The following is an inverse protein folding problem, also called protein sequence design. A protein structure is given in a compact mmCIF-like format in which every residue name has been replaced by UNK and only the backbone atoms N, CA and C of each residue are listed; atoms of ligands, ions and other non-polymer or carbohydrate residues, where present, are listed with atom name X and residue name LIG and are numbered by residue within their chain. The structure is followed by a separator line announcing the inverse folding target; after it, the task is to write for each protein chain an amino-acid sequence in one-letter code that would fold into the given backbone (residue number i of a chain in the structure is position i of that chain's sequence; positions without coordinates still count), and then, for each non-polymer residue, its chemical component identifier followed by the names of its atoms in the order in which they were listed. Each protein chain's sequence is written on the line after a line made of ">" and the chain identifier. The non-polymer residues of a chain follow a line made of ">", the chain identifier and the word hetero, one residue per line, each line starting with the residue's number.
data_IF_000307787135
#
_entry.id   IF_000307787135
#
_cell.length_a   1.000
_cell.length_b   1.000
_cell.length_c   1.000
_cell.angle_alpha   90.00
_cell.angle_beta   90.00
_cell.angle_gamma   90.00
#
_symmetry.space_group_name_H-M   'P 1'
#
loop_
_entity.id
_entity.type
_entity.pdbx_description
1 polymer ?
#
# COMPACT_ATOMS: atom_id res chain seq x y z
N UNK A 1 -16.63 -46.19 -25.81
CA UNK A 1 -17.01 -47.38 -24.96
C UNK A 1 -16.77 -47.11 -23.91
N UNK A 2 -17.95 -47.84 -23.07
CA UNK A 2 -17.55 -48.54 -21.45
C UNK A 2 -17.42 -46.92 -20.53
N UNK A 3 -18.25 -46.68 -19.82
CA UNK A 3 -18.76 -47.22 -18.43
C UNK A 3 -17.41 -46.76 -17.32
N UNK A 4 -18.17 -46.81 -15.70
CA UNK A 4 -18.46 -46.24 -14.82
C UNK A 4 -17.61 -45.18 -14.05
N UNK A 5 -18.50 -44.25 -13.14
CA UNK A 5 -19.46 -44.77 -11.88
C UNK A 5 -18.78 -45.95 -10.74
N UNK A 6 -18.94 -45.56 -9.50
CA UNK A 6 -18.43 -45.99 -8.08
C UNK A 6 -17.23 -45.76 -7.84
N UNK A 7 -16.65 -45.84 -6.23
CA UNK A 7 -17.48 -45.36 -4.94
C UNK A 7 -16.83 -45.62 -4.04
N UNK A 8 -16.82 -44.64 -2.79
CA UNK A 8 -16.18 -44.71 -1.64
C UNK A 8 -16.55 -45.51 -0.13
N UNK A 9 -15.30 -45.84 0.55
CA UNK A 9 -15.45 -46.43 1.77
C UNK A 9 -14.89 -48.28 1.64
N UNK A 10 -14.56 -48.90 2.42
CA UNK A 10 -13.98 -48.27 4.11
C UNK A 10 -12.84 -48.35 4.46
N UNK A 11 -12.24 -48.45 5.84
CA UNK A 11 -12.32 -49.39 6.86
C UNK A 11 -11.33 -49.16 8.11
N UNK A 12 -12.48 -49.43 8.98
CA UNK A 12 -12.36 -49.62 10.98
C UNK A 12 -10.89 -50.03 10.90
N UNK A 13 -10.43 -49.83 12.24
CA UNK A 13 -9.81 -50.34 13.56
C UNK A 13 -9.70 -50.38 14.64
N UNK A 14 -10.82 -51.14 15.38
CA UNK A 14 -10.17 -51.30 17.19
C UNK A 14 -9.93 -49.95 18.01
N UNK A 15 -10.15 -49.84 18.84
CA UNK A 15 -10.37 -50.71 20.52
C UNK A 15 -9.17 -50.63 21.39
N UNK A 16 -8.83 -50.56 22.44
CA UNK A 16 -9.93 -50.62 24.03
C UNK A 16 -9.90 -49.30 25.01
N UNK A 17 -10.40 -49.28 25.58
CA UNK A 17 -11.30 -49.88 27.07
C UNK A 17 -11.76 -48.65 27.94
N UNK A 18 -12.69 -49.10 29.00
CA UNK A 18 -13.37 -48.05 29.91
C UNK A 18 -13.06 -48.86 31.53
N UNK A 19 -12.54 -48.09 32.03
CA UNK A 19 -13.16 -48.03 34.14
C UNK A 19 -12.58 -46.74 34.17
N UNK A 20 -13.47 -46.21 34.96
CA UNK A 20 -14.41 -46.06 36.62
C UNK A 20 -13.33 -46.05 37.87
N UNK A 21 -13.82 -45.27 38.80
CA UNK A 21 -15.55 -44.62 38.78
C UNK A 21 -14.93 -44.63 40.53
N UNK A 22 -15.98 -43.24 40.49
CA UNK A 22 -16.23 -43.34 42.36
C UNK A 22 -16.08 -42.00 43.39
N UNK A 23 -16.62 -41.24 44.06
CA UNK A 23 -16.23 -40.02 45.01
C UNK A 23 -16.83 -40.98 46.17
N UNK A 24 -16.10 -40.18 46.84
CA UNK A 24 -16.74 -40.55 48.50
C UNK A 24 -16.10 -39.55 49.38
N UNK A 25 -17.51 -39.07 50.53
CA UNK A 25 -17.25 -38.23 51.51
C UNK A 25 -17.41 -38.39 53.10
N UNK A 26 -16.34 -38.12 53.98
CA UNK A 26 -16.70 -37.86 55.17
C UNK A 26 -15.48 -37.45 56.28
N UNK A 27 -15.66 -35.99 56.81
CA UNK A 27 -14.95 -35.37 58.03
C UNK A 27 -14.26 -36.29 58.53
N UNK A 28 -13.48 -35.71 59.80
CA UNK A 28 -13.16 -34.56 59.76
C UNK A 28 -11.92 -34.11 60.97
N UNK A 29 -11.19 -33.05 60.97
CA UNK A 29 -10.30 -32.31 62.00
C UNK A 29 -8.63 -33.50 62.31
N UNK A 30 -7.46 -32.93 62.48
CA UNK A 30 -6.63 -33.11 63.16
C UNK A 30 -5.54 -31.96 62.68
N UNK A 31 -5.34 -31.81 63.85
CA UNK A 31 -4.08 -30.47 63.98
C UNK A 31 -2.94 -30.58 63.35
N UNK A 32 -2.25 -29.37 62.91
CA UNK A 32 -1.02 -28.78 62.77
C UNK A 32 0.07 -29.32 62.45
N UNK A 33 0.90 -28.43 61.13
CA UNK A 33 2.38 -28.69 60.75
C UNK A 33 2.60 -27.46 59.90
N UNK A 34 3.98 -26.68 60.27
CA UNK A 34 4.15 -25.81 59.57
C UNK A 34 4.81 -26.20 58.35
N UNK A 35 4.44 -25.53 57.33
CA UNK A 35 5.45 -25.66 56.38
C UNK A 35 5.50 -24.48 55.95
N UNK A 36 6.89 -24.49 55.70
CA UNK A 36 7.57 -22.90 54.99
C UNK A 36 7.19 -23.34 53.76
N UNK A 37 6.42 -22.30 52.91
CA UNK A 37 6.28 -22.20 51.73
C UNK A 37 7.65 -21.07 51.70
N UNK A 38 8.23 -21.70 50.57
CA UNK A 38 8.99 -20.61 49.92
C UNK A 38 8.64 -20.36 48.74
N UNK A 39 8.42 -18.65 48.21
CA UNK A 39 7.59 -17.93 47.25
C UNK A 39 8.73 -18.27 47.01
N UNK A 40 8.73 -18.84 45.88
CA UNK A 40 9.58 -18.51 44.31
C UNK A 40 9.31 -17.63 43.56
N UNK A 41 9.75 -16.62 43.55
CA UNK A 41 9.15 -15.43 43.19
C UNK A 41 9.75 -15.33 41.65
N UNK A 42 8.58 -16.00 40.82
CA UNK A 42 8.58 -15.98 39.35
C UNK A 42 8.98 -14.45 38.84
N UNK A 43 9.82 -14.69 38.35
CA UNK A 43 10.28 -13.20 37.92
C UNK A 43 9.57 -13.36 36.24
N UNK A 44 8.30 -12.70 36.55
CA UNK A 44 7.37 -12.57 35.00
C UNK A 44 7.58 -10.82 34.82
N UNK A 45 8.93 -10.90 34.39
CA UNK A 45 9.43 -9.94 33.43
C UNK A 45 8.29 -10.10 31.86
N UNK A 46 7.55 -8.94 32.13
CA UNK A 46 6.65 -8.89 31.05
C UNK A 46 7.61 -8.96 29.84
N UNK A 47 7.06 -9.88 28.89
CA UNK A 47 8.14 -10.33 27.61
C UNK A 47 8.15 -8.88 26.58
N UNK A 48 7.11 -7.84 26.77
CA UNK A 48 6.78 -6.40 25.97
C UNK A 48 7.94 -5.55 26.22
N UNK A 49 8.84 -6.42 27.97
CA UNK A 49 10.18 -5.15 28.22
C UNK A 49 11.44 -6.03 27.24
N UNK A 50 11.71 -6.73 26.32
CA UNK A 50 12.62 -7.22 26.16
C UNK A 50 12.46 -6.51 24.39
N UNK A 51 11.25 -5.74 23.92
CA UNK A 51 11.53 -5.56 22.95
C UNK A 51 11.27 -4.20 22.30
N UNK A 52 11.53 -3.68 23.03
CA UNK A 52 11.69 -2.21 23.57
C UNK A 52 13.16 -1.57 22.77
N UNK A 53 13.12 -0.71 22.34
CA UNK A 53 14.78 -0.43 21.04
C UNK A 53 14.78 -0.90 19.96
N UNK A 54 14.05 -1.98 19.69
CA UNK A 54 14.00 -2.97 17.83
C UNK A 54 13.61 -2.65 16.94
N UNK A 55 13.71 -2.63 16.15
CA UNK A 55 13.23 -2.08 14.92
C UNK A 55 11.81 -2.54 14.39
N UNK A 56 11.23 -1.75 14.72
CA UNK A 56 9.85 -1.88 14.49
C UNK A 56 8.79 -1.70 15.61
N UNK A 57 9.52 -2.13 16.95
CA UNK A 57 8.98 -1.55 18.33
C UNK A 57 9.20 -0.24 19.04
N UNK A 58 8.19 0.14 20.05
CA UNK A 58 8.86 1.39 20.68
C UNK A 58 10.45 1.81 20.73
N UNK A 59 10.87 2.91 21.18
CA UNK A 59 12.03 2.72 21.57
C UNK A 59 12.05 2.80 23.15
N UNK A 60 13.44 2.98 23.57
CA UNK A 60 13.46 2.94 24.71
C UNK A 60 13.50 4.43 25.62
N UNK A 61 13.66 4.08 27.11
CA UNK A 61 13.15 5.54 27.64
C UNK A 61 13.82 6.31 27.70
N UNK A 62 14.69 6.39 27.07
CA UNK A 62 16.11 7.83 26.57
C UNK A 62 15.41 8.38 25.39
N UNK A 63 14.71 7.25 24.45
CA UNK A 63 14.30 7.88 23.02
C UNK A 63 15.31 7.18 22.46
N UNK A 64 15.67 5.87 22.53
CA UNK A 64 17.50 5.37 21.46
C UNK A 64 16.69 4.05 21.24
N UNK A 65 17.67 3.45 20.25
CA UNK A 65 16.98 2.28 19.36
C UNK A 65 18.65 1.31 19.78
N UNK A 66 18.36 0.01 19.61
CA UNK A 66 19.96 -1.06 19.89
C UNK A 66 20.43 -1.41 18.90
N UNK A 67 19.57 -1.85 17.82
CA UNK A 67 20.72 -1.79 16.70
C UNK A 67 21.23 -0.65 16.06
N UNK A 68 22.48 -0.69 15.63
CA UNK A 68 23.46 0.38 15.06
C UNK A 68 23.28 0.66 13.80
N UNK A 69 22.77 2.20 13.91
CA UNK A 69 22.53 2.37 12.29
C UNK A 69 20.84 2.49 12.07
N UNK A 70 20.45 3.13 13.62
CA UNK A 70 18.78 3.40 13.49
C UNK A 70 18.99 3.80 14.74
N UNK A 71 17.60 4.78 14.46
CA UNK A 71 17.10 5.96 14.76
C UNK A 71 16.14 5.87 15.59
N UNK A 72 15.49 6.69 16.72
CA UNK A 72 13.82 6.85 17.05
C UNK A 72 13.32 8.02 16.34
N UNK A 73 12.04 7.61 15.73
CA UNK A 73 10.90 8.56 15.15
C UNK A 73 9.82 8.30 16.00
N UNK A 74 8.39 8.85 15.95
CA UNK A 74 7.70 8.62 16.05
C UNK A 74 7.24 7.67 17.15
N UNK A 75 8.00 7.85 18.33
CA UNK A 75 8.24 6.87 18.91
C UNK A 75 8.91 5.39 19.26
N UNK A 76 9.45 5.11 17.73
CA UNK A 76 9.10 4.01 17.05
C UNK A 76 11.01 3.68 16.30
N UNK A 77 11.36 2.62 17.02
CA UNK A 77 12.84 2.62 16.29
C UNK A 77 12.73 1.96 14.61
N UNK A 78 13.44 2.86 13.88
CA UNK A 78 13.60 2.86 12.49
C UNK A 78 15.15 2.66 11.81
N UNK A 79 15.53 1.89 10.89
CA UNK A 79 16.54 2.47 10.19
C UNK A 79 17.09 3.84 9.79
N UNK A 80 18.45 4.37 10.00
CA UNK A 80 19.01 5.48 9.84
C UNK A 80 18.47 5.79 7.91
N UNK A 81 18.24 7.17 7.62
CA UNK A 81 18.74 7.47 5.92
C UNK A 81 19.98 6.63 5.42
N UNK A 82 19.83 5.50 4.67
CA UNK A 82 20.24 4.88 3.78
C UNK A 82 21.08 3.48 4.24
N UNK A 83 20.62 3.39 5.12
CA UNK A 83 19.95 1.88 5.49
C UNK A 83 18.60 1.09 5.31
N UNK A 84 18.60 0.03 5.28
CA UNK A 84 17.27 -0.92 5.18
C UNK A 84 17.50 -1.59 6.09
N UNK A 85 16.28 -2.44 6.46
CA UNK A 85 15.68 -3.77 7.25
C UNK A 85 16.38 -4.80 6.32
N UNK A 86 17.05 -5.70 7.27
CA UNK A 86 17.37 -6.77 6.77
C UNK A 86 17.04 -8.54 7.85
N UNK A 87 16.21 -8.93 7.83
CA UNK A 87 16.03 -10.08 8.95
C UNK A 87 17.27 -10.99 9.15
N UNK A 88 18.06 -10.96 10.06
CA UNK A 88 19.10 -12.28 10.68
C UNK A 88 18.29 -12.81 11.63
N UNK A 89 18.29 -14.27 12.03
CA UNK A 89 18.48 -15.11 13.20
C UNK A 89 17.14 -14.52 14.31
N UNK A 90 15.82 -14.22 13.99
CA UNK A 90 14.97 -13.08 14.95
C UNK A 90 14.91 -12.29 15.12
N UNK A 91 15.68 -11.49 14.77
CA UNK A 91 15.88 -9.81 14.70
C UNK A 91 15.81 -9.08 13.34
N UNK A 92 15.96 -7.72 13.50
CA UNK A 92 16.10 -7.00 12.06
C UNK A 92 16.94 -5.93 12.77
N UNK A 93 17.99 -6.03 11.50
CA UNK A 93 19.38 -5.81 11.48
C UNK A 93 19.32 -3.98 10.24
N UNK A 94 20.06 -3.11 10.85
CA UNK A 94 20.15 -1.93 9.36
C UNK A 94 21.29 -1.88 8.83
N UNK A 95 21.28 -2.67 7.71
CA UNK A 95 22.49 -2.64 7.06
C UNK A 95 22.24 -1.26 5.34
N UNK A 96 23.80 -0.82 5.36
CA UNK A 96 23.45 -0.33 4.09
C UNK A 96 23.60 -1.30 3.11
N UNK A 97 22.48 -1.16 2.13
CA UNK A 97 22.19 -1.96 0.99
C UNK A 97 23.20 -1.65 -0.01
N UNK A 98 23.66 -2.49 -1.02
CA UNK A 98 24.64 -2.06 -2.36
C UNK A 98 24.10 -1.14 -3.46
N UNK A 99 24.47 -0.63 -3.95
CA UNK A 99 23.83 0.46 -4.57
C UNK A 99 24.18 -0.67 -6.49
N UNK A 100 23.55 0.21 -7.52
CA UNK A 100 23.37 -0.32 -8.63
C UNK A 100 24.61 -0.72 -9.29
N UNK A 101 25.12 -1.96 -10.02
CA UNK A 101 26.19 -2.46 -10.08
C UNK A 101 26.96 -3.09 -8.83
N UNK A 102 27.21 -2.74 -7.59
CA UNK A 102 27.59 -3.11 -6.65
C UNK A 102 27.17 -4.60 -6.67
N UNK A 103 28.06 -5.66 -6.05
CA UNK A 103 27.72 -6.99 -5.43
C UNK A 103 26.59 -7.14 -4.08
N UNK A 104 25.94 -7.81 -4.53
CA UNK A 104 24.67 -8.14 -3.54
C UNK A 104 24.43 -9.82 -3.52
N UNK A 105 23.49 -10.22 -2.66
CA UNK A 105 23.21 -11.72 -1.95
C UNK A 105 21.55 -11.29 -2.50
N UNK A 106 21.25 -12.62 -2.81
CA UNK A 106 19.80 -12.72 -2.93
C UNK A 106 19.65 -13.40 -1.19
N UNK A 107 18.50 -12.22 -0.47
CA UNK A 107 17.59 -12.95 0.45
C UNK A 107 16.85 -13.70 0.61
N UNK A 108 17.00 -14.98 1.81
CA UNK A 108 15.57 -15.49 2.34
C UNK A 108 14.34 -15.30 2.36
N UNK A 109 14.48 -13.79 2.91
CA UNK A 109 13.29 -13.64 3.27
C UNK A 109 11.95 -12.65 2.11
N UNK A 110 11.06 -13.16 2.12
CA UNK A 110 9.92 -12.63 1.41
C UNK A 110 9.74 -10.72 0.96
N UNK A 111 10.35 -10.02 2.62
CA UNK A 111 10.18 -8.81 2.63
C UNK A 111 11.66 -8.20 2.80
N UNK A 112 12.49 -8.56 2.67
CA UNK A 112 13.66 -7.74 2.07
C UNK A 112 13.99 -7.49 0.92
N UNK A 113 15.14 -6.04 1.04
CA UNK A 113 15.65 -5.93 0.14
C UNK A 113 17.06 -6.20 -0.24
N UNK A 114 17.43 -6.51 -1.71
CA UNK A 114 18.89 -7.13 -1.73
C UNK A 114 19.50 -5.48 -1.94
N UNK A 115 18.82 -4.62 -2.75
CA UNK A 115 19.43 -3.11 -3.49
C UNK A 115 18.82 -2.10 -2.73
N UNK A 116 19.37 -0.87 -2.83
CA UNK A 116 19.46 0.46 -2.63
C UNK A 116 18.38 0.66 -3.04
N UNK A 117 18.29 1.01 -4.62
CA UNK A 117 17.39 1.19 -5.51
C UNK A 117 15.68 0.25 -5.34
N UNK A 118 14.54 1.04 -5.05
CA UNK A 118 13.45 0.28 -5.07
C UNK A 118 13.14 -0.20 -6.25
N UNK A 119 13.71 -0.32 -7.51
CA UNK A 119 13.20 -0.72 -8.86
C UNK A 119 14.65 -1.23 -9.06
N UNK A 120 15.57 -1.70 -8.39
CA UNK A 120 16.45 -2.94 -8.43
C UNK A 120 16.30 -3.95 -7.83
N UNK A 121 16.54 -5.19 -8.04
CA UNK A 121 16.41 -6.40 -7.81
C UNK A 121 18.23 -7.52 -8.10
N UNK A 122 18.58 -8.40 -6.94
CA UNK A 122 19.62 -8.64 -7.08
C UNK A 122 19.71 -10.20 -8.03
N UNK A 123 20.64 -9.83 -9.58
CA UNK A 123 20.62 -10.68 -10.60
C UNK A 123 22.05 -10.50 -10.70
N UNK A 124 22.33 -12.11 -10.90
CA UNK A 124 23.98 -12.80 -11.43
C UNK A 124 24.80 -12.20 -10.36
N UNK A 125 24.52 -11.71 -9.14
CA UNK A 125 25.28 -11.39 -7.81
C UNK A 125 25.86 -9.96 -7.96
N UNK A 126 24.59 -9.14 -8.51
CA UNK A 126 24.66 -7.36 -8.80
C UNK A 126 23.49 -6.90 -8.71
N UNK A 127 23.73 -5.74 -7.89
CA UNK A 127 22.00 -4.83 -8.01
C UNK A 127 21.77 -4.44 -9.55
N UNK A 128 21.22 -5.02 -10.26
CA UNK A 128 20.48 -4.65 -11.26
C UNK A 128 19.19 -3.91 -11.46
N UNK A 129 18.82 -2.92 -12.46
CA UNK A 129 17.31 -2.93 -12.66
C UNK A 129 16.50 -3.72 -12.90
N UNK A 130 15.16 -3.77 -12.23
CA UNK A 130 14.33 -4.59 -12.76
C UNK A 130 13.69 -4.61 -13.97
N UNK A 131 13.06 -5.76 -14.75
CA UNK A 131 12.65 -5.29 -16.08
C UNK A 131 11.61 -4.03 -15.95
N UNK A 132 11.87 -3.29 -17.11
CA UNK A 132 11.43 -1.83 -17.69
C UNK A 132 12.31 -0.60 -16.54
N UNK A 133 13.66 -0.83 -15.91
CA UNK A 133 13.68 0.21 -15.82
C UNK A 133 15.39 -0.26 -16.20
N UNK A 134 15.92 1.09 -16.74
CA UNK A 134 16.92 1.03 -16.93
C UNK A 134 18.27 2.04 -15.88
N UNK A 135 19.44 1.45 -15.98
CA UNK A 135 20.53 2.45 -14.99
C UNK A 135 21.07 3.69 -15.57
N UNK A 136 20.44 5.00 -14.97
CA UNK A 136 20.66 6.07 -15.58
C UNK A 136 21.23 6.97 -14.14
N UNK A 137 22.25 7.71 -14.57
CA UNK A 137 22.95 8.31 -13.82
C UNK A 137 23.16 7.43 -12.04
N UNK A 138 23.21 6.34 -12.25
CA UNK A 138 23.74 5.22 -10.64
C UNK A 138 22.19 4.89 -9.80
N UNK A 139 20.79 4.71 -10.81
CA UNK A 139 19.32 4.92 -10.10
C UNK A 139 18.94 3.73 -11.68
N UNK A 140 17.84 3.34 -11.13
CA UNK A 140 16.98 2.58 -12.00
C UNK A 140 16.18 3.43 -12.66
N UNK A 141 15.93 4.46 -13.65
CA UNK A 141 14.93 5.02 -14.48
C UNK A 141 14.01 4.36 -14.95
N UNK A 142 12.34 4.17 -15.13
CA UNK A 142 11.89 3.75 -16.15
C UNK A 142 11.67 3.68 -17.56
N UNK A 143 12.05 2.61 -17.84
CA UNK A 143 12.56 2.87 -19.31
C UNK A 143 11.09 2.52 -20.48
N UNK A 144 10.79 3.43 -20.26
CA UNK A 144 8.81 3.42 -21.03
C UNK A 144 9.15 3.31 -22.45
N UNK A 145 8.08 2.98 -23.39
CA UNK A 145 7.79 2.47 -24.39
C UNK A 145 6.86 2.71 -25.14
N UNK A 146 6.47 3.82 -26.10
CA UNK A 146 5.54 4.29 -26.97
C UNK A 146 4.82 3.13 -28.42
N UNK A 147 3.47 3.73 -28.53
CA UNK A 147 3.04 2.55 -29.34
C UNK A 147 4.13 3.02 -31.10
N UNK A 148 4.37 1.50 -31.52
CA UNK A 148 4.94 1.45 -32.85
C UNK A 148 6.09 0.94 -31.60
N UNK A 149 7.00 1.01 -30.87
CA UNK A 149 8.10 1.12 -30.19
C UNK A 149 8.59 -0.59 -30.02
N UNK A 150 9.98 -0.86 -30.04
CA UNK A 150 9.74 -2.27 -29.56
C UNK A 150 9.82 -2.28 -27.72
N UNK A 151 9.03 -3.89 -27.89
CA UNK A 151 8.84 -4.34 -26.28
C UNK A 151 9.36 -5.67 -26.54
N UNK A 152 9.35 -6.18 -25.09
CA UNK A 152 9.21 -7.83 -24.65
C UNK A 152 7.81 -8.15 -23.54
N UNK A 153 7.64 -6.71 -22.68
CA UNK A 153 6.27 -7.26 -21.70
C UNK A 153 5.10 -6.49 -21.94
N UNK A 154 4.16 -6.28 -21.70
CA UNK A 154 3.18 -5.19 -21.62
C UNK A 154 3.22 -4.02 -20.72
N UNK A 155 3.51 -4.20 -19.99
CA UNK A 155 4.44 -3.22 -18.90
C UNK A 155 5.45 -2.25 -19.43
N UNK A 156 6.12 -2.22 -20.36
CA UNK A 156 7.19 -1.46 -20.96
C UNK A 156 6.61 -0.36 -21.61
N UNK A 157 5.13 -1.14 -22.44
CA UNK A 157 4.36 0.15 -23.32
C UNK A 157 3.67 0.91 -22.07
N UNK A 158 4.24 2.54 -22.71
CA UNK A 158 3.07 3.41 -20.79
C UNK A 158 2.38 4.07 -21.96
N UNK A 159 1.88 4.17 -22.90
CA UNK A 159 0.31 4.58 -23.60
C UNK A 159 -0.56 3.97 -23.01
N UNK A 160 -1.79 5.00 -22.47
CA UNK A 160 -2.83 4.24 -21.91
C UNK A 160 -3.26 3.24 -22.37
N UNK A 161 -3.49 1.85 -21.72
CA UNK A 161 -4.30 1.15 -22.49
C UNK A 161 -3.44 0.29 -23.58
N UNK A 162 -2.50 0.93 -23.65
CA UNK A 162 -1.21 -0.18 -24.61
C UNK A 162 -1.11 -1.73 -24.09
N UNK A 163 -0.51 -2.17 -24.82
CA UNK A 163 0.65 -3.63 -24.69
C UNK A 163 1.53 -4.27 -25.51
N UNK A 164 2.31 -4.75 -25.09
CA UNK A 164 3.49 -5.31 -26.07
C UNK A 164 2.52 -6.49 -26.85
N UNK A 165 2.30 -6.90 -28.15
CA UNK A 165 1.88 -7.60 -28.89
C UNK A 165 3.06 -8.39 -29.50
N UNK A 166 2.42 -9.51 -29.94
CA UNK A 166 2.70 -10.82 -30.79
C UNK A 166 3.87 -10.58 -31.20
N UNK A 167 4.27 -9.46 -32.02
CA UNK A 167 5.74 -8.86 -33.04
C UNK A 167 6.49 -8.50 -32.01
N UNK A 168 6.27 -7.81 -30.71
CA UNK A 168 7.25 -7.60 -29.56
C UNK A 168 7.22 -6.13 -29.90
N UNK A 169 6.37 -5.42 -30.51
CA UNK A 169 5.55 -3.98 -30.62
C UNK A 169 4.94 -3.62 -29.45
N UNK A 170 4.59 -2.23 -29.14
CA UNK A 170 3.83 -1.85 -28.29
C UNK A 170 2.20 -1.34 -29.05
N UNK A 171 1.67 -1.66 -28.79
CA UNK A 171 0.41 -1.50 -29.81
C UNK A 171 -0.91 -1.79 -28.53
N UNK A 172 -2.47 -0.83 -28.77
CA UNK A 172 -3.34 -0.84 -28.46
C UNK A 172 -4.39 -2.27 -27.92
N UNK A 173 -4.29 -2.14 -26.91
CA UNK A 173 -5.50 -3.72 -26.67
C UNK A 173 -6.67 -4.06 -27.04
N UNK A 174 -6.80 -5.29 -27.21
CA UNK A 174 -8.14 -5.90 -28.12
C UNK A 174 -9.49 -4.95 -27.28
N UNK A 175 -10.34 -3.88 -28.68
CA UNK A 175 -11.39 -3.32 -27.90
C UNK A 175 -10.88 -1.82 -27.94
N UNK A 176 -9.58 -1.23 -28.13
CA UNK A 176 -9.26 0.09 -28.20
C UNK A 176 -8.46 0.47 -29.70
N UNK A 177 -8.16 1.93 -29.61
CA UNK A 177 -7.68 1.86 -30.94
C UNK A 177 -6.95 3.22 -30.57
N UNK A 178 -5.80 3.33 -31.69
CA UNK A 178 -5.20 4.58 -31.09
C UNK A 178 -5.61 5.98 -31.75
N UNK A 179 -5.52 6.97 -31.02
CA UNK A 179 -6.00 8.07 -31.42
C UNK A 179 -5.85 9.49 -30.12
N UNK A 180 -5.85 10.49 -30.64
CA UNK A 180 -4.97 11.69 -29.94
C UNK A 180 -3.86 11.30 -29.00
N UNK A 181 -3.21 10.61 -29.19
CA UNK A 181 -1.92 10.46 -28.40
C UNK A 181 -1.85 9.17 -27.47
N UNK A 182 -3.23 8.73 -27.20
CA UNK A 182 -3.66 7.35 -26.30
C UNK A 182 -4.49 6.66 -27.21
N UNK A 183 -4.44 5.45 -26.30
CA UNK A 183 -5.69 4.29 -27.06
C UNK A 183 -6.49 4.84 -26.30
N UNK A 184 -7.86 4.82 -27.26
CA UNK A 184 -9.54 5.40 -26.92
C UNK A 184 -10.62 3.56 -27.40
N UNK A 185 -11.66 4.08 -26.53
CA UNK A 185 -11.97 2.76 -26.41
C UNK A 185 -12.64 2.83 -28.14
N UNK A 186 -12.92 1.79 -28.52
CA UNK A 186 -13.67 1.45 -30.09
C UNK A 186 -15.01 1.83 -29.97
N UNK A 187 -15.57 1.01 -28.85
CA UNK A 187 -16.64 1.18 -27.94
C UNK A 187 -17.53 1.92 -27.05
N UNK A 188 -17.73 3.12 -26.69
CA UNK A 188 -18.78 2.95 -25.27
C UNK A 188 -19.87 2.71 -25.57
N UNK A 189 -20.82 2.13 -24.38
CA UNK A 189 -21.95 2.03 -24.16
C UNK A 189 -22.33 2.18 -22.96
N UNK A 190 -23.61 2.28 -23.13
CA UNK A 190 -24.22 2.89 -22.15
C UNK A 190 -25.70 1.74 -21.67
N UNK A 191 -25.73 1.91 -19.95
CA UNK A 191 -26.85 0.71 -19.61
C UNK A 191 -28.23 0.55 -20.33
N UNK A 192 -28.85 1.62 -20.67
CA UNK A 192 -29.79 2.32 -21.34
C UNK A 192 -29.80 3.31 -22.55
N UNK A 193 -29.66 3.55 -23.50
CA UNK A 193 -29.77 4.84 -24.33
C UNK A 193 -28.81 4.83 -24.64
N UNK A 194 -28.43 5.91 -25.59
CA UNK A 194 -26.94 6.57 -26.30
C UNK A 194 -26.41 7.43 -25.50
N UNK A 195 -24.70 6.55 -25.34
CA UNK A 195 -23.90 7.74 -25.09
C UNK A 195 -23.82 9.21 -25.17
N UNK A 196 -24.04 10.51 -24.70
CA UNK A 196 -23.81 11.72 -24.84
C UNK A 196 -22.59 11.92 -26.07
N UNK A 197 -23.20 12.75 -27.20
CA UNK A 197 -22.30 12.99 -28.29
C UNK A 197 -22.49 14.35 -28.46
N UNK A 198 -21.50 15.60 -28.55
CA UNK A 198 -21.33 16.99 -28.77
C UNK A 198 -20.05 17.41 -29.53
N UNK A 199 -20.52 18.25 -30.52
CA UNK A 199 -19.76 18.68 -31.25
C UNK A 199 -18.14 17.76 -32.41
N UNK A 200 -19.30 16.57 -32.23
CA UNK A 200 -18.61 15.57 -32.65
C UNK A 200 -17.39 14.46 -31.96
N UNK A 201 -17.47 14.80 -30.50
CA UNK A 201 -16.82 14.29 -29.32
C UNK A 201 -17.43 13.73 -28.38
N UNK A 202 -17.56 12.49 -27.71
CA UNK A 202 -18.01 12.34 -26.57
C UNK A 202 -17.98 12.90 -25.16
N UNK A 203 -19.25 12.95 -24.78
CA UNK A 203 -19.07 14.28 -23.31
C UNK A 203 -18.50 13.67 -22.08
N UNK A 204 -17.48 13.80 -21.56
CA UNK A 204 -16.81 13.20 -20.44
C UNK A 204 -16.90 14.04 -19.83
N UNK A 205 -16.68 13.27 -17.99
CA UNK A 205 -17.09 13.36 -17.12
C UNK A 205 -16.29 13.15 -15.88
N UNK A 206 -15.93 13.60 -15.17
CA UNK A 206 -15.59 13.36 -13.50
C UNK A 206 -15.94 13.20 -12.40
N UNK A 207 -15.98 12.05 -11.27
CA UNK A 207 -16.16 11.87 -9.99
C UNK A 207 -15.22 12.49 -9.09
N UNK A 208 -15.09 12.87 -8.16
CA UNK A 208 -14.35 13.15 -7.15
C UNK A 208 -15.25 12.84 -6.11
N UNK A 209 -14.76 11.86 -5.63
CA UNK A 209 -15.33 11.05 -4.27
C UNK A 209 -16.88 10.90 -4.25
N UNK A 210 -17.41 11.48 -4.02
CA UNK A 210 -19.09 11.17 -3.91
C UNK A 210 -19.77 12.27 -4.77
N UNK A 211 -18.98 12.84 -5.40
CA UNK A 211 -19.56 14.57 -6.37
C UNK A 211 -19.07 13.92 -7.77
N UNK A 212 -20.23 14.25 -8.77
CA UNK A 212 -20.02 14.28 -9.64
C UNK A 212 -20.05 15.29 -10.53
N UNK A 213 -19.35 15.80 -11.82
CA UNK A 213 -19.24 16.80 -12.93
C UNK A 213 -19.09 16.98 -14.37
N UNK A 214 -19.59 17.48 -15.07
CA UNK A 214 -19.74 16.89 -16.23
C UNK A 214 -21.18 16.85 -17.05
N UNK A 215 -21.14 15.80 -16.79
CA UNK A 215 -23.03 15.89 -17.06
C UNK A 215 -24.14 16.23 -17.31
N UNK A 216 -24.46 16.41 -18.01
CA UNK A 216 -25.93 17.53 -17.89
C UNK A 216 -27.60 16.99 -17.07
N UNK A 217 -27.90 17.35 -16.59
CA UNK A 217 -29.16 16.98 -15.92
C UNK A 217 -30.34 15.84 -17.28
N UNK A 218 -30.19 14.37 -16.27
CA UNK A 218 -31.29 13.65 -16.70
C UNK A 218 -29.72 12.47 -16.87
N UNK A 219 -28.67 12.89 -16.81
CA UNK A 219 -27.02 11.85 -17.15
C UNK A 219 -26.58 11.65 -15.87
N UNK A 220 -25.71 10.80 -16.10
CA UNK A 220 -25.00 10.10 -15.18
C UNK A 220 -23.63 9.64 -15.35
N UNK A 221 -22.67 9.85 -14.89
CA UNK A 221 -21.13 9.38 -15.60
C UNK A 221 -21.18 7.67 -15.22
N UNK A 222 -20.33 7.76 -16.47
CA UNK A 222 -20.03 5.90 -16.20
C UNK A 222 -18.28 6.38 -16.00
N UNK A 223 -17.69 6.07 -15.45
CA UNK A 223 -16.63 5.37 -15.22
C UNK A 223 -15.94 4.32 -16.49
N UNK A 224 -14.78 4.94 -17.37
CA UNK A 224 -14.38 4.00 -17.74
C UNK A 224 -12.62 3.81 -17.43
N UNK A 225 -12.45 4.36 -16.13
CA UNK A 225 -10.92 3.90 -15.60
C UNK A 225 -11.25 3.23 -14.11
N UNK A 226 -10.30 2.85 -13.92
CA UNK A 226 -10.38 2.21 -12.79
C UNK A 226 -9.74 3.10 -11.55
N UNK A 227 -9.92 3.28 -10.49
CA UNK A 227 -10.13 4.29 -9.26
C UNK A 227 -8.68 4.57 -8.83
N UNK A 228 -8.18 5.82 -9.02
CA UNK A 228 -7.00 6.46 -8.73
C UNK A 228 -7.01 6.75 -7.20
N UNK A 229 -6.63 5.78 -6.46
CA UNK A 229 -6.81 5.88 -4.65
C UNK A 229 -4.98 6.68 -4.44
N UNK A 230 -4.87 7.59 -3.62
CA UNK A 230 -3.82 8.02 -2.76
C UNK A 230 -4.51 8.42 -1.17
N UNK A 231 -4.64 6.80 -0.54
CA UNK A 231 -5.26 6.77 0.44
C UNK A 231 -4.97 6.98 1.71
N UNK A 232 -3.52 7.53 1.91
CA UNK A 232 -2.93 8.31 3.22
C UNK A 232 -2.67 9.60 2.73
N UNK A 233 -3.54 10.31 1.83
CA UNK A 233 -3.63 11.82 1.53
C UNK A 233 -4.29 12.22 1.72
N UNK A 234 -5.79 11.89 2.14
CA UNK A 234 -6.97 12.13 2.19
C UNK A 234 -7.62 13.19 0.86
N UNK A 235 -6.73 12.51 -0.43
CA UNK A 235 -7.47 12.78 -1.95
C UNK A 235 -8.51 12.16 -1.60
N UNK A 236 -9.61 12.95 -1.86
CA UNK A 236 -10.97 12.49 -2.73
C UNK A 236 -10.42 11.61 -4.39
N UNK A 237 -10.98 10.03 -4.53
CA UNK A 237 -10.45 9.77 -5.92
C UNK A 237 -11.15 10.07 -6.93
N UNK A 238 -10.67 10.43 -8.02
CA UNK A 238 -10.86 10.92 -9.01
C UNK A 238 -11.29 9.68 -10.50
N UNK A 239 -12.65 9.66 -10.58
CA UNK A 239 -12.67 8.71 -12.33
C UNK A 239 -13.31 9.52 -12.75
N UNK A 240 -12.61 8.99 -14.07
CA UNK A 240 -12.97 9.69 -15.40
C UNK A 240 -13.84 8.75 -16.16
N UNK A 241 -14.59 9.61 -16.57
CA UNK A 241 -16.70 8.61 -17.16
C UNK A 241 -16.33 9.58 -18.75
N UNK A 242 -18.14 8.34 -19.37
CA UNK A 242 -18.71 9.46 -19.89
C UNK A 242 -20.22 9.51 -19.45
N UNK A 243 -20.88 10.37 -19.94
CA UNK A 243 -22.08 10.49 -19.81
C UNK A 243 -22.74 9.31 -20.59
N UNK A 244 -24.07 9.21 -19.46
CA UNK A 244 -24.81 8.13 -20.39
C UNK A 244 -26.58 8.98 -19.78
N UNK A 245 -26.88 8.28 -20.42
CA UNK A 245 -29.11 8.45 -20.10
C UNK A 245 -28.94 8.07 -18.50
N UNK A 246 -29.27 8.23 -17.81
CA UNK A 246 -30.26 7.12 -16.49
C UNK A 246 -31.20 6.56 -16.37
N UNK A 247 -31.12 5.36 -16.83
CA UNK A 247 -31.91 4.07 -16.56
C UNK A 247 -33.05 4.48 -16.38
N UNK A 248 -34.03 4.02 -16.69
CA UNK A 248 -35.86 4.23 -16.94
C UNK A 248 -36.06 2.80 -15.57
N UNK A 249 -35.36 2.42 -15.37
CA UNK A 249 -35.38 1.58 -14.25
C UNK A 249 -34.40 0.97 -13.15
N UNK A 250 -34.13 1.94 -12.35
CA UNK A 250 -32.86 2.41 -11.19
C UNK A 250 -33.13 0.89 -10.62
N UNK A 251 -33.83 0.16 -10.53
CA UNK A 251 -34.00 -0.92 -8.80
C UNK A 251 -33.37 -1.99 -10.07
N UNK A 252 -32.86 -2.20 -10.67
CA UNK A 252 -31.72 -3.27 -11.70
C UNK A 252 -30.23 -2.53 -11.55
N UNK A 253 -30.22 -1.86 -10.63
CA UNK A 253 -28.64 -1.04 -10.80
C UNK A 253 -27.77 -2.08 -10.14
N UNK A 254 -27.64 -2.73 -10.18
CA UNK A 254 -26.47 -3.83 -9.34
C UNK A 254 -25.13 -3.24 -10.04
N UNK A 255 -24.17 -2.53 -9.22
CA UNK A 255 -22.64 -2.83 -9.98
C UNK A 255 -21.89 -3.78 -10.28
N UNK A 256 -22.05 -4.10 -11.56
CA UNK A 256 -21.57 -5.58 -11.66
C UNK A 256 -20.03 -5.62 -11.98
N UNK A 257 -19.30 -4.55 -11.51
CA UNK A 257 -18.28 -4.38 -12.01
C UNK A 257 -16.43 -4.62 -10.43
N UNK A 258 -16.90 -5.81 -9.92
CA UNK A 258 -15.68 -6.16 -9.51
C UNK A 258 -14.18 -6.90 -9.93
N UNK A 259 -13.65 -5.19 -9.50
CA UNK A 259 -12.01 -5.24 -10.15
C UNK A 259 -11.12 -6.58 -9.85
N UNK A 260 -11.04 -7.31 -10.87
CA UNK A 260 -9.56 -8.43 -11.14
C UNK A 260 -8.88 -8.28 -12.55
N UNK A 261 -8.20 -7.23 -12.81
CA UNK A 261 -6.52 -7.62 -13.35
C UNK A 261 -6.60 -8.37 -14.35
N UNK A 262 -4.92 -8.69 -14.49
CA UNK A 262 -4.29 -8.33 -15.60
C UNK A 262 -4.32 -8.65 -16.90
N UNK A 263 -4.33 -7.84 -17.90
CA UNK A 263 -4.23 -8.32 -19.54
C UNK A 263 -5.54 -8.65 -19.94
N UNK A 264 -6.44 -8.48 -19.47
CA UNK A 264 -8.02 -8.43 -20.26
C UNK A 264 -7.96 -8.89 -21.51
N UNK A 265 -8.40 -10.21 -22.23
CA UNK A 265 -9.85 -10.08 -22.45
C UNK A 265 -10.21 -11.74 -22.26
N UNK A 266 -11.60 -11.60 -22.06
CA UNK A 266 -12.14 -13.13 -21.91
C UNK A 266 -13.38 -13.27 -23.02
N UNK A 267 -13.54 -12.29 -23.91
CA UNK A 267 -14.71 -11.70 -25.06
C UNK A 267 -15.86 -10.67 -24.09
N UNK A 268 -15.40 -10.48 -23.07
CA UNK A 268 -16.91 -9.51 -21.96
C UNK A 268 -16.17 -8.33 -22.29
N UNK A 269 -17.61 -7.27 -22.52
CA UNK A 269 -17.29 -6.02 -22.06
C UNK A 269 -16.47 -5.53 -20.95
N UNK A 270 -15.17 -4.39 -21.00
CA UNK A 270 -14.74 -4.18 -19.87
C UNK A 270 -15.73 -3.30 -18.95
N UNK A 271 -15.57 -4.01 -17.80
CA UNK A 271 -15.74 -3.09 -16.51
C UNK A 271 -14.62 -2.15 -16.52
N UNK A 272 -14.31 -1.03 -16.29
CA UNK A 272 -13.11 0.16 -15.84
C UNK A 272 -11.92 -0.57 -15.60
N UNK A 273 -11.42 -0.94 -17.38
CA UNK A 273 -10.21 -1.64 -16.96
C UNK A 273 -8.86 0.11 -16.82
N UNK A 274 -7.78 -0.86 -16.03
CA UNK A 274 -6.76 0.55 -15.96
C UNK A 274 -6.19 0.40 -16.70
N UNK A 275 -5.81 1.93 -16.93
CA UNK A 275 -5.08 2.55 -17.99
C UNK A 275 -3.80 2.98 -18.58
N UNK A 276 -2.96 2.90 -16.70
CA UNK A 276 -1.36 2.53 -16.93
C UNK A 276 -1.20 1.10 -16.58
N UNK A 277 -0.15 0.97 -16.40
CA UNK A 277 0.12 -0.16 -15.55
C UNK A 277 0.46 0.40 -13.94
N UNK A 278 0.78 -0.55 -12.97
CA UNK A 278 0.95 -0.82 -11.86
C UNK A 278 1.98 0.45 -11.26
N UNK A 279 2.14 0.86 -10.47
CA UNK A 279 2.94 2.39 -9.67
C UNK A 279 2.65 3.13 -10.81
N UNK A 280 1.64 3.30 -12.04
CA UNK A 280 0.91 4.76 -12.62
C UNK A 280 0.27 4.96 -12.19
N UNK A 281 0.02 6.58 -12.26
CA UNK A 281 -1.38 7.01 -12.50
C UNK A 281 -1.61 8.08 -13.98
N UNK A 282 -2.73 8.03 -14.13
CA UNK A 282 -3.50 8.14 -15.50
C UNK A 282 -3.90 10.18 -15.52
N UNK A 283 -2.47 11.02 -15.67
CA UNK A 283 -2.57 12.30 -16.06
C UNK A 283 -2.81 12.57 -17.90
N UNK A 284 -3.89 13.20 -17.85
CA UNK A 284 -4.06 13.90 -19.28
C UNK A 284 -3.44 13.37 -20.00
N UNK A 285 -3.75 11.97 -20.59
CA UNK A 285 -3.93 11.62 -21.60
C UNK A 285 -2.37 10.84 -21.59
N UNK A 286 -1.71 10.85 -20.43
CA UNK A 286 -0.19 10.35 -19.63
C UNK A 286 -0.51 9.23 -18.92
N UNK A 287 0.69 8.19 -18.74
CA UNK A 287 0.72 7.43 -17.91
C UNK A 287 2.04 7.91 -16.99
N UNK A 288 2.27 8.72 -15.43
CA UNK A 288 3.13 8.83 -14.80
C UNK A 288 3.17 8.24 -13.88
N UNK A 289 4.39 7.79 -12.99
CA UNK A 289 4.87 7.64 -12.11
C UNK A 289 4.43 8.10 -10.75
N UNK A 290 3.73 7.21 -10.04
CA UNK A 290 3.21 8.15 -8.75
C UNK A 290 3.95 7.75 -7.11
N UNK A 291 3.63 8.10 -6.07
CA UNK A 291 4.24 7.97 -4.65
C UNK A 291 5.84 8.48 -5.12
N UNK A 292 6.09 9.59 -5.54
CA UNK A 292 7.43 10.80 -5.55
C UNK A 292 7.21 10.92 -4.31
N UNK A 293 8.46 11.30 -4.00
CA UNK A 293 8.93 11.82 -2.85
C UNK A 293 9.27 12.96 -2.53
N UNK A 294 8.67 13.63 -1.41
CA UNK A 294 10.21 15.19 -1.38
C UNK A 294 11.42 15.67 -1.91
N UNK A 295 11.61 16.08 -3.36
CA UNK A 295 13.06 16.44 -3.60
C UNK A 295 12.82 15.62 -4.91
N UNK A 296 12.28 14.70 -5.19
CA UNK A 296 12.62 13.92 -6.14
C UNK A 296 11.62 14.82 -7.67
N UNK A 297 12.09 14.46 -8.98
CA UNK A 297 11.70 15.14 -10.06
C UNK A 297 10.52 15.10 -10.39
N UNK A 298 9.63 15.77 -10.99
CA UNK A 298 8.33 15.41 -11.47
C UNK A 298 7.73 16.29 -12.40
N UNK A 299 6.66 16.89 -13.19
CA UNK A 299 6.23 16.98 -14.03
C UNK A 299 4.68 17.31 -13.81
N UNK A 300 3.87 16.71 -13.08
CA UNK A 300 2.79 16.72 -12.30
C UNK A 300 2.47 16.85 -10.83
N UNK A 301 1.45 16.98 -10.61
CA UNK A 301 1.07 17.28 -8.65
C UNK A 301 0.56 15.61 -8.65
N UNK A 302 -0.31 15.32 -9.68
CA UNK A 302 -0.41 13.32 -9.20
C UNK A 302 0.65 12.37 -9.08
N UNK A 303 1.68 12.96 -9.17
CA UNK A 303 2.70 12.18 -9.33
C UNK A 303 3.64 12.19 -7.49
N UNK A 304 2.97 13.29 -6.79
CA UNK A 304 4.20 13.49 -5.71
C UNK A 304 3.29 12.72 -4.61
N UNK A 305 3.95 11.85 -3.75
CA UNK A 305 2.52 11.63 -2.30
C UNK A 305 2.35 12.48 -1.27
N UNK A 306 0.76 12.47 -1.86
CA UNK A 306 0.20 13.71 -0.48
C UNK A 306 1.57 15.66 -1.18
N UNK A 307 1.48 15.46 -2.10
CA UNK A 307 2.43 16.83 -1.90
C UNK A 307 1.96 17.40 -3.74
N UNK A 308 2.37 18.03 -4.18
CA UNK A 308 2.36 19.16 -5.44
C UNK A 308 3.82 19.51 -6.04
N UNK A 309 3.75 19.56 -7.41
CA UNK A 309 4.85 19.36 -7.70
C UNK A 309 5.38 21.15 -8.33
N UNK A 310 6.68 21.72 -7.66
CA UNK A 310 7.03 22.59 -7.26
C UNK A 310 8.56 22.77 -8.56
N UNK A 311 8.62 24.20 -9.46
CA UNK A 311 9.63 25.04 -9.50
C UNK A 311 10.87 25.58 -8.65
N UNK A 312 11.86 24.97 -8.53
CA UNK A 312 13.07 25.15 -7.81
C UNK A 312 13.58 26.10 -7.83
N UNK A 313 14.55 26.93 -7.39
CA UNK A 313 15.35 27.92 -7.95
C UNK A 313 16.87 27.78 -8.68
N UNK A 314 17.03 26.53 -8.80
CA UNK A 314 17.48 25.74 -9.74
C UNK A 314 16.77 25.82 -11.58
N UNK A 315 15.45 26.11 -11.49
CA UNK A 315 14.77 25.78 -12.51
C UNK A 315 14.27 24.37 -13.19
N UNK A 316 14.23 23.30 -11.84
CA UNK A 316 14.19 22.00 -11.71
C UNK A 316 12.94 21.83 -10.98
N UNK A 317 11.58 20.38 -11.65
CA UNK A 317 10.82 20.95 -10.91
C UNK A 317 10.50 19.51 -9.66
N UNK A 318 10.58 19.94 -8.73
CA UNK A 318 10.32 18.17 -7.65
C UNK A 318 9.44 18.60 -6.93
N UNK A 319 9.34 17.49 -6.26
CA UNK A 319 8.02 17.15 -5.56
C UNK A 319 7.97 18.18 -3.87
N UNK A 320 7.26 18.41 -3.32
CA UNK A 320 7.13 18.84 -1.75
C UNK A 320 5.76 18.89 -1.07
N UNK A 321 5.74 19.01 0.04
CA UNK A 321 4.70 18.73 0.42
C UNK A 321 3.56 19.86 0.31
N UNK A 322 2.43 19.23 0.60
CA UNK A 322 1.13 20.39 0.02
C UNK A 322 0.59 21.20 1.71
N UNK A 323 0.16 22.59 1.52
CA UNK A 323 -0.61 22.86 2.67
C UNK A 323 -0.90 21.76 3.96
N UNK A 324 -0.34 22.20 5.01
CA UNK A 324 -0.90 21.32 6.34
C UNK A 324 0.15 20.17 6.47
N UNK A 325 0.56 19.64 5.97
CA UNK A 325 1.44 18.24 5.82
C UNK A 325 2.94 19.32 5.95
N UNK A 326 3.64 18.64 6.74
CA UNK A 326 4.97 18.45 7.35
C UNK A 326 5.88 17.58 6.68
N UNK A 327 6.88 18.36 5.65
CA UNK A 327 8.23 17.33 5.53
C UNK A 327 9.08 16.56 6.32
N UNK A 328 8.79 15.31 6.91
CA UNK A 328 9.69 14.83 8.08
C UNK A 328 10.74 13.69 6.83
N UNK A 329 11.58 13.16 7.45
CA UNK A 329 12.43 12.28 7.01
C UNK A 329 12.00 11.57 5.61
N UNK A 330 11.97 12.75 4.60
CA UNK A 330 11.53 12.88 2.90
C UNK A 330 10.11 12.63 2.79
N UNK A 331 9.24 12.46 3.63
CA UNK A 331 8.24 12.28 3.53
C UNK A 331 6.67 13.61 3.89
N UNK A 332 5.57 13.17 3.11
CA UNK A 332 5.13 14.41 3.67
C UNK A 332 4.05 13.84 5.29
N UNK A 333 3.71 14.41 6.11
CA UNK A 333 3.14 13.42 6.74
C UNK A 333 1.91 14.76 7.47
N UNK A 334 0.89 14.21 7.74
CA UNK A 334 -0.50 15.02 8.43
C UNK A 334 -0.27 14.89 9.90
N UNK A 335 -0.26 16.52 10.60
CA UNK A 335 0.11 16.32 12.00
C UNK A 335 -1.15 15.78 12.82
N UNK A 336 -1.34 14.55 12.86
CA UNK A 336 -2.24 13.60 13.35
C UNK A 336 -1.80 12.11 13.73
N UNK A 337 -2.89 11.68 14.69
CA UNK A 337 -1.99 10.31 15.05
C UNK A 337 -2.23 9.16 13.84
N UNK A 338 -1.30 8.36 13.76
CA UNK A 338 -0.80 7.78 12.84
C UNK A 338 -2.31 6.64 13.00
N UNK A 339 -2.71 6.44 13.92
CA UNK A 339 -4.30 5.32 14.31
C UNK A 339 -4.93 5.98 16.21
N UNK A 340 -6.15 6.20 15.41
CA UNK A 340 -7.00 7.04 16.56
C UNK A 340 -7.09 8.58 16.49
N UNK A 341 -7.81 9.22 17.78
CA UNK A 341 -7.69 10.32 17.88
C UNK A 341 -6.52 10.57 18.86
N UNK A 342 -6.00 11.81 19.35
CA UNK A 342 -4.91 12.44 19.69
C UNK A 342 -5.88 12.27 21.17
N UNK A 343 -4.67 11.94 22.63
CA UNK A 343 -5.19 12.28 23.87
C UNK A 343 -5.98 13.84 24.10
N UNK A 344 -7.04 14.01 24.72
CA UNK A 344 -7.48 14.90 24.99
C UNK A 344 -7.74 15.20 26.81
N UNK A 345 -7.66 15.89 27.65
CA UNK A 345 -8.01 16.74 28.75
C UNK A 345 -9.60 16.34 29.05
N UNK A 346 -9.97 15.66 30.24
CA UNK A 346 -11.57 15.31 30.35
C UNK A 346 -12.02 16.24 30.94
N UNK A 347 -11.42 17.43 31.82
CA UNK A 347 -12.03 18.41 31.93
C UNK A 347 -12.26 19.59 31.22
N UNK A 348 -11.37 19.88 30.50
CA UNK A 348 -11.07 20.61 29.54
C UNK A 348 -11.62 20.92 28.31
N UNK A 349 -11.46 19.58 27.77
CA UNK A 349 -11.53 18.85 26.19
C UNK A 349 -10.43 19.64 25.22
N UNK A 350 -9.28 20.28 26.10
CA UNK A 350 -8.54 20.86 25.01
C UNK A 350 -7.31 19.43 24.82
N UNK A 351 -6.31 19.62 23.85
CA UNK A 351 -5.77 18.62 23.27
C UNK A 351 -4.14 18.28 24.19
N UNK A 352 -3.63 17.39 24.32
CA UNK A 352 -2.43 16.75 25.92
C UNK A 352 -1.71 16.42 24.60
N UNK A 353 -0.30 17.65 24.95
CA UNK A 353 0.87 18.07 23.84
C UNK A 353 1.60 17.08 24.98
N UNK A 354 3.03 16.68 23.94
CA UNK A 354 4.01 16.19 24.69
C UNK A 354 5.64 16.38 23.99
N UNK A 355 6.49 16.52 24.62
CA UNK A 355 7.47 16.84 23.85
C UNK A 355 8.73 15.81 24.28
N UNK A 356 9.90 15.86 23.21
CA UNK A 356 10.63 14.92 23.66
C UNK A 356 11.81 15.14 25.42
N UNK A 357 11.24 16.62 25.77
CA UNK A 357 11.92 16.30 27.19
C UNK A 357 10.82 15.88 28.22
N UNK A 358 9.29 16.32 28.02
CA UNK A 358 8.77 15.52 28.64
C UNK A 358 7.25 15.40 27.97
N UNK A 359 7.73 13.90 28.17
CA UNK A 359 7.04 12.71 27.10
C UNK A 359 5.69 12.00 27.86
N UNK A 360 5.40 12.69 29.22
CA UNK A 360 4.15 12.36 29.92
C UNK A 360 3.20 12.34 29.30
N UNK A 361 2.61 10.95 28.82
CA UNK A 361 1.07 10.46 28.08
C UNK A 361 0.27 10.03 28.84
N UNK A 362 -0.72 9.55 28.78
CA UNK A 362 -1.98 8.36 29.09
C UNK A 362 -1.18 7.35 29.30
N UNK A 363 -1.63 6.19 29.88
CA UNK A 363 -1.09 4.91 29.94
C UNK A 363 -0.88 4.01 28.59
N UNK A 364 -2.16 4.39 27.93
CA UNK A 364 -2.55 3.65 26.47
C UNK A 364 -1.76 4.81 25.22
N UNK A 365 -1.63 5.73 25.84
CA UNK A 365 -0.79 6.70 25.04
C UNK A 365 0.39 6.32 24.27
N UNK A 366 1.45 7.08 23.44
CA UNK A 366 2.81 7.45 23.52
C UNK A 366 2.86 8.98 22.85
N UNK A 367 4.29 9.04 23.09
CA UNK A 367 4.66 10.79 22.58
C UNK A 367 5.00 10.97 21.11
N UNK A 368 4.33 11.21 20.32
CA UNK A 368 4.95 11.38 18.82
C UNK A 368 5.43 13.08 18.90
N UNK A 369 6.14 13.46 19.21
CA UNK A 369 7.29 14.45 19.55
C UNK A 369 6.98 15.29 18.35
N UNK A 370 7.19 14.70 17.28
CA UNK A 370 7.56 15.16 16.04
C UNK A 370 6.14 16.46 15.94
N UNK A 371 4.78 15.56 16.03
CA UNK A 371 3.82 15.87 16.13
C UNK A 371 3.41 17.19 17.70
N UNK A 372 4.38 17.17 18.17
CA UNK A 372 3.66 17.26 19.91
C UNK A 372 2.38 16.75 20.71
N UNK A 373 2.06 15.56 19.95
CA UNK A 373 0.99 15.10 20.21
C UNK A 373 1.29 13.78 21.04
N UNK A 374 0.34 13.46 21.97
CA UNK A 374 0.07 12.26 22.68
C UNK A 374 -0.86 10.91 21.98
N UNK A 375 -0.54 10.15 21.53
CA UNK A 375 -1.34 9.50 20.01
C UNK A 375 -1.54 7.93 20.61
N UNK A 376 -2.51 7.52 20.54
CA UNK A 376 -2.44 5.83 20.43
C UNK A 376 -1.84 5.38 20.75
N UNK A 377 -1.79 3.83 21.32
CA UNK A 377 -0.25 3.07 21.10
C UNK A 377 -0.64 2.47 19.49
N UNK A 378 -0.03 2.41 19.04
CA UNK A 378 0.14 1.56 17.45
C UNK A 378 -0.27 -0.27 18.00
N UNK A 379 -1.44 -1.08 17.82
CA UNK A 379 -1.32 -2.33 18.20
C UNK A 379 0.06 -2.85 17.55
N UNK A 380 0.57 -3.44 18.11
CA UNK A 380 1.35 -4.61 17.94
C UNK A 380 0.48 -5.55 16.66
N UNK A 381 0.69 -6.13 15.63
CA UNK A 381 0.00 -6.79 14.59
C UNK A 381 1.01 -7.77 14.47
N UNK A 382 0.81 -8.79 15.32
CA UNK A 382 2.21 -9.99 15.18
C UNK A 382 1.98 -10.84 14.11
#
# INVERSE_FOLDING_TARGET
>A
MVKSQLTFSPTVHLQTELAKLQVKRHKPMTTGRFIILAVTICNILPVNAALFGQIGYECDTQNRCYPPNSHCRFDRCHCQPGFDNVYTDNHIVCVKLPHLDEPCEISSHVGDRACSDPHADCTDSLCKCKENYVAMNGKCEFDGRHIEEECHVDHQCIVPFSRCNEQGVCDCRPGFKFGNGYCEPMEMHCLEGERLFENGSTVNCSITGAHESGCPEGMYCVPYIEHEEQPHCLQLSVQRGFCCPIPSNVANLKPTCPHKDPYIPKMMRPCCPRPCPNNYNFVDGKCYPFHLYPGDFCEKDEQCSCGFCHEHADGEKRCRCKFGFLELYGKCYDQRCFHGDPAFDYETGELLFCNATHPDCPVDYSCISEFELCCPRMPIYG
#
